data_IF_683783632022
#
_entry.id   IF_683783632022
#
_cell.length_a   1.000
_cell.length_b   1.000
_cell.length_c   1.000
_cell.angle_alpha   90.00
_cell.angle_beta   90.00
_cell.angle_gamma   90.00
#
_symmetry.space_group_name_H-M   'P 1'
#
loop_
_entity.id
_entity.type
_entity.pdbx_description
1 polymer ?
#
# COMPACT_ATOMS: atom_id res chain seq x y z
N UNK A 1 1.81 -19.37 -5.11
CA UNK A 1 1.62 -18.35 -5.43
C UNK A 1 2.81 -17.03 -5.30
N UNK A 2 3.11 -16.47 -6.94
CA UNK A 2 3.98 -15.65 -6.89
C UNK A 2 3.22 -14.64 -7.00
N UNK A 3 2.80 -13.71 -5.86
CA UNK A 3 1.81 -12.31 -6.11
C UNK A 3 3.07 -11.47 -6.19
N UNK A 4 2.85 -11.18 -7.94
CA UNK A 4 3.88 -9.87 -8.63
C UNK A 4 3.29 -9.10 -7.91
N UNK A 5 3.69 -8.18 -6.59
CA UNK A 5 3.46 -7.48 -5.90
C UNK A 5 4.11 -6.08 -6.43
N UNK A 6 3.67 -5.33 -6.98
CA UNK A 6 3.98 -4.09 -7.72
C UNK A 6 5.10 -3.38 -7.76
N UNK A 7 6.14 -3.39 -8.19
CA UNK A 7 7.98 -3.15 -7.69
C UNK A 7 7.11 -1.11 -7.05
N UNK A 8 6.61 -0.65 -7.51
CA UNK A 8 6.78 0.51 -7.46
C UNK A 8 5.95 0.94 -6.35
N UNK A 9 5.58 0.58 -5.47
CA UNK A 9 4.47 0.80 -4.31
C UNK A 9 5.13 0.73 -2.94
N UNK A 10 6.30 0.74 -2.99
CA UNK A 10 7.25 0.21 -1.21
C UNK A 10 7.79 1.45 -0.87
N UNK A 11 6.65 1.91 0.35
CA UNK A 11 7.74 2.62 1.18
C UNK A 11 9.31 1.31 1.90
N UNK A 12 9.73 2.41 2.15
CA UNK A 12 11.00 1.69 2.43
C UNK A 12 10.98 0.05 3.37
N UNK A 13 10.37 0.70 4.29
CA UNK A 13 10.00 0.15 5.51
C UNK A 13 9.47 -1.37 5.77
N UNK A 14 8.01 -1.34 4.18
CA UNK A 14 7.31 -2.84 3.60
C UNK A 14 8.91 -3.52 3.03
N UNK A 15 9.92 -3.24 2.11
CA UNK A 15 10.67 -3.64 1.25
C UNK A 15 11.82 -4.46 2.68
N UNK A 16 12.22 -4.53 3.57
CA UNK A 16 12.74 -5.02 4.00
C UNK A 16 11.86 -6.19 4.92
N UNK A 17 10.89 -6.29 5.06
CA UNK A 17 9.78 -7.42 4.96
C UNK A 17 9.51 -8.42 4.21
N UNK A 18 9.75 -8.23 2.56
CA UNK A 18 9.46 -8.97 1.22
C UNK A 18 11.20 -9.55 1.22
N UNK A 19 11.98 -8.62 1.56
CA UNK A 19 13.60 -9.21 1.54
C UNK A 19 13.78 -10.55 2.32
N UNK A 20 13.15 -10.61 4.14
CA UNK A 20 12.70 -11.20 4.40
C UNK A 20 12.01 -12.87 4.44
N UNK A 21 10.95 -12.49 3.55
CA UNK A 21 10.10 -13.64 2.84
C UNK A 21 10.50 -14.06 1.90
N UNK A 22 11.54 -13.45 0.86
CA UNK A 22 12.04 -13.94 -0.28
C UNK A 22 13.41 -14.81 0.71
N UNK A 23 13.54 -14.60 1.70
CA UNK A 23 14.85 -15.64 2.30
C UNK A 23 14.47 -17.16 2.63
N UNK A 24 12.88 -16.64 3.62
CA UNK A 24 12.33 -17.96 4.12
C UNK A 24 11.75 -18.84 2.74
N UNK A 25 11.58 -18.25 1.50
CA UNK A 25 11.06 -18.83 0.63
C UNK A 25 12.22 -19.82 0.00
N UNK A 26 13.44 -18.75 0.18
CA UNK A 26 14.24 -19.48 -0.57
C UNK A 26 15.04 -20.71 0.12
N UNK A 27 15.13 -20.48 2.09
CA UNK A 27 15.55 -21.61 2.67
C UNK A 27 14.74 -22.78 2.58
N UNK A 28 13.17 -22.60 2.47
CA UNK A 28 12.02 -23.84 2.33
C UNK A 28 11.79 -23.75 1.24
N UNK A 29 11.83 -24.53 0.30
CA UNK A 29 10.96 -23.88 -1.17
C UNK A 29 10.02 -25.28 -1.22
N UNK A 30 9.86 -26.26 -0.11
CA UNK A 30 8.33 -27.02 -0.17
C UNK A 30 7.75 -26.77 1.48
N UNK A 31 8.35 -26.01 1.96
CA UNK A 31 7.50 -25.24 3.21
C UNK A 31 7.00 -23.99 2.63
N UNK A 32 6.96 -23.46 1.76
CA UNK A 32 5.83 -22.56 1.69
C UNK A 32 4.26 -23.01 1.33
N UNK A 33 3.83 -24.18 1.49
CA UNK A 33 2.25 -24.94 1.43
C UNK A 33 2.38 -24.99 3.02
N UNK A 34 2.90 -25.29 3.70
CA UNK A 34 3.03 -25.40 5.51
C UNK A 34 2.80 -23.89 6.03
N UNK A 35 2.65 -23.08 5.67
CA UNK A 35 2.13 -21.81 6.45
C UNK A 35 3.19 -21.08 6.68
N UNK A 36 4.57 -21.66 6.79
CA UNK A 36 6.15 -21.01 8.18
C UNK A 36 6.10 -19.57 7.99
N UNK A 37 6.07 -19.13 6.80
CA UNK A 37 6.50 -17.71 6.30
C UNK A 37 5.12 -17.01 6.59
N UNK A 38 3.92 -17.60 6.82
CA UNK A 38 2.82 -16.78 7.03
C UNK A 38 2.69 -14.95 8.25
N UNK A 39 3.53 -15.33 8.99
CA UNK A 39 4.09 -14.25 9.88
C UNK A 39 4.57 -13.38 8.81
N UNK A 40 5.14 -13.41 8.35
CA UNK A 40 5.82 -11.99 7.58
C UNK A 40 4.80 -11.79 6.56
N UNK A 41 4.07 -12.51 5.52
CA UNK A 41 2.89 -12.21 4.82
C UNK A 41 1.93 -11.39 5.99
N UNK A 42 1.61 -11.38 6.77
CA UNK A 42 0.74 -10.80 7.77
C UNK A 42 1.09 -9.36 7.87
N UNK A 43 2.29 -9.23 8.26
CA UNK A 43 3.42 -8.16 8.42
C UNK A 43 3.38 -6.89 7.00
N UNK A 44 3.69 -8.06 6.30
CA UNK A 44 3.22 -7.17 4.74
C UNK A 44 2.45 -6.59 4.07
N UNK A 45 1.06 -7.44 4.79
CA UNK A 45 -0.53 -7.09 4.46
C UNK A 45 -0.62 -6.06 5.29
N UNK A 46 -0.17 -5.87 6.31
CA UNK A 46 -0.49 -4.63 7.71
C UNK A 46 0.20 -3.47 6.78
N UNK A 47 1.39 -3.72 6.67
CA UNK A 47 1.92 -2.36 5.87
C UNK A 47 1.80 -1.75 4.80
N UNK A 48 1.15 -2.30 4.37
CA UNK A 48 0.58 -2.32 2.62
C UNK A 48 -1.30 -1.25 3.20
N UNK A 49 -1.47 -1.74 4.48
CA UNK A 49 -2.85 -1.52 4.96
C UNK A 49 -2.92 -0.18 5.14
N UNK A 50 -1.80 0.22 6.02
CA UNK A 50 -1.69 1.44 6.37
C UNK A 50 -1.12 2.24 5.20
N UNK A 51 -0.55 2.06 4.50
CA UNK A 51 0.13 3.16 3.26
C UNK A 51 -1.16 3.45 2.44
N UNK A 52 -1.87 2.11 2.19
CA UNK A 52 -3.45 2.91 1.35
C UNK A 52 -4.16 3.58 1.99
N UNK A 53 -4.44 3.32 3.80
CA UNK A 53 -5.13 4.21 4.19
C UNK A 53 -4.80 5.66 4.06
N UNK A 54 -3.16 5.48 4.76
CA UNK A 54 -2.35 6.99 4.46
C UNK A 54 -2.48 7.70 3.39
N UNK A 55 -2.51 6.88 1.76
CA UNK A 55 -2.97 7.12 0.43
C UNK A 55 -4.34 7.67 0.16
N UNK A 56 -5.39 7.23 0.78
CA UNK A 56 -6.71 7.64 0.97
C UNK A 56 -7.03 8.52 1.76
N UNK A 57 -6.23 8.83 2.74
CA UNK A 57 -6.45 10.27 3.38
C UNK A 57 -6.06 11.28 2.64
N UNK A 58 -4.48 11.41 2.36
CA UNK A 58 -4.02 12.85 1.34
C UNK A 58 -5.04 12.90 -0.14
N UNK A 59 -5.22 11.72 -0.48
CA UNK A 59 -5.98 11.81 -1.71
C UNK A 59 -7.42 12.54 -1.54
N UNK A 60 -8.28 12.38 -0.08
CA UNK A 60 -9.16 13.03 0.31
C UNK A 60 -9.73 14.03 0.58
N UNK A 61 -8.27 14.72 1.15
CA UNK A 61 -7.98 16.01 1.30
C UNK A 61 -7.74 16.80 0.08
N UNK A 62 -7.05 16.22 -0.71
CA UNK A 62 -6.87 17.06 -1.72
C UNK A 62 -8.49 17.10 -3.08
N UNK A 63 -8.85 16.05 -2.62
CA UNK A 63 -10.36 15.88 -3.30
C UNK A 63 -11.21 17.01 -3.04
N UNK A 64 -11.04 17.18 -1.71
CA UNK A 64 -11.90 18.52 -0.67
C UNK A 64 -11.59 19.70 -1.02
N UNK A 65 -10.10 19.75 -1.59
CA UNK A 65 -9.88 21.31 -1.64
C UNK A 65 -10.52 21.49 -3.10
N UNK A 66 -9.96 20.49 -3.58
CA UNK A 66 -10.47 21.27 -5.24
C UNK A 66 -11.85 20.98 -5.34
N UNK A 67 -12.80 20.29 -4.71
CA UNK A 67 -13.95 20.25 -4.44
C UNK A 67 -14.92 22.18 -4.26
N UNK A 68 -13.73 22.61 -3.16
CA UNK A 68 -14.18 23.76 -2.48
C UNK A 68 -13.42 24.91 -3.78
N UNK A 69 -12.65 24.54 -4.14
CA UNK A 69 -12.03 26.18 -5.68
C UNK A 69 -12.86 25.83 -6.39
N UNK A 70 -13.56 24.54 -6.68
CA UNK A 70 -14.25 24.91 -7.97
C UNK A 70 -15.81 25.03 -7.80
N UNK A 71 -16.30 24.95 -6.38
CA UNK A 71 -17.47 25.50 -6.08
C UNK A 71 -17.39 27.04 -5.55
N UNK A 72 -16.39 27.69 -5.56
CA UNK A 72 -16.03 29.19 -5.48
C UNK A 72 -16.18 30.08 -7.06
N UNK A 73 -14.68 29.15 -7.69
CA UNK A 73 -15.03 29.05 -9.45
C UNK A 73 -16.63 29.17 -9.85
N UNK A 74 -17.56 28.51 -9.28
CA UNK A 74 -18.74 28.09 -10.06
C UNK A 74 -19.11 29.61 -9.65
N UNK A 75 -19.51 30.28 -8.22
CA UNK A 75 -20.17 31.20 -7.95
C UNK A 75 -19.42 32.47 -8.42
N UNK A 76 -18.44 32.56 -9.10
CA UNK A 76 -18.05 34.24 -9.45
C UNK A 76 -18.34 34.48 -10.96
N UNK A 77 -18.53 33.10 -11.63
CA UNK A 77 -19.45 33.24 -13.16
C UNK A 77 -20.71 33.24 -13.59
N UNK A 78 -21.31 33.47 -12.18
CA UNK A 78 -22.88 33.58 -11.74
C UNK A 78 -22.94 35.18 -11.43
N UNK A 79 -22.26 36.31 -11.62
CA UNK A 79 -22.51 37.85 -10.85
C UNK A 79 -22.10 39.03 -12.64
#
# INVERSE_FOLDING_TARGET
>A
MDTHLPEHLYIEKCKNLIALLKECHKRHPFRKFLGICSSFDYQIEKCLKEERIAKAARNFEKSKEMKRKLAELSKEDDD
#
